data_IF_670083336648
#
_entry.id   IF_670083336648
#
_cell.length_a   1.000
_cell.length_b   1.000
_cell.length_c   1.000
_cell.angle_alpha   90.00
_cell.angle_beta   90.00
_cell.angle_gamma   90.00
#
_symmetry.space_group_name_H-M   'P 1'
#
loop_
_entity.id
_entity.type
_entity.pdbx_description
1 polymer ?
#
# COMPACT_ATOMS: atom_id res chain seq x y z
N UNK A 1 10.26 16.85 -11.38
CA UNK A 1 10.18 16.58 -12.69
C UNK A 1 11.00 16.14 -13.09
N UNK A 2 12.20 16.83 -13.45
CA UNK A 2 13.24 16.88 -14.09
C UNK A 2 14.28 15.69 -13.04
N UNK A 3 13.85 15.44 -11.77
CA UNK A 3 14.51 14.41 -10.99
C UNK A 3 13.79 13.04 -11.25
N UNK A 4 12.51 12.64 -11.84
CA UNK A 4 12.09 11.72 -12.19
C UNK A 4 12.68 11.26 -13.38
N UNK A 5 13.28 12.28 -14.28
CA UNK A 5 13.58 11.54 -15.93
C UNK A 5 15.13 11.39 -15.35
N UNK A 6 15.83 11.99 -14.12
CA UNK A 6 17.61 11.51 -14.11
C UNK A 6 17.52 10.26 -13.65
N UNK A 7 16.55 10.14 -12.97
CA UNK A 7 16.62 8.63 -12.16
C UNK A 7 16.34 7.30 -12.75
N UNK A 8 14.91 7.57 -13.52
CA UNK A 8 13.90 6.96 -14.59
C UNK A 8 13.97 6.45 -15.86
N UNK A 9 14.78 7.49 -16.38
CA UNK A 9 14.68 7.87 -17.78
C UNK A 9 16.30 7.62 -18.49
N UNK A 10 16.75 8.52 -17.73
CA UNK A 10 18.58 9.08 -19.01
C UNK A 10 19.33 8.11 -18.64
N UNK A 11 19.51 7.63 -16.99
CA UNK A 11 20.01 6.05 -17.06
C UNK A 11 20.08 4.62 -17.97
N UNK A 12 18.88 5.15 -19.05
CA UNK A 12 18.43 3.72 -19.33
C UNK A 12 18.28 3.86 -20.88
N UNK A 13 18.88 3.55 -21.91
CA UNK A 13 19.19 3.40 -23.09
C UNK A 13 18.06 3.16 -23.88
N UNK A 14 16.96 2.33 -23.66
CA UNK A 14 15.76 2.05 -24.33
C UNK A 14 14.79 2.80 -23.88
N UNK A 15 14.52 3.08 -22.52
CA UNK A 15 13.94 4.64 -22.25
C UNK A 15 14.07 5.73 -22.95
N UNK A 16 15.42 6.19 -23.08
CA UNK A 16 16.05 7.33 -23.65
C UNK A 16 15.50 7.07 -25.33
N UNK A 17 15.70 6.08 -25.77
CA UNK A 17 15.16 5.81 -27.11
C UNK A 17 13.79 5.92 -27.10
N UNK A 18 12.81 5.44 -26.52
CA UNK A 18 11.42 5.78 -26.30
C UNK A 18 11.25 7.19 -26.23
N UNK A 19 11.99 8.00 -25.63
CA UNK A 19 12.01 9.43 -24.83
C UNK A 19 12.14 10.22 -26.29
N UNK A 20 12.96 10.15 -26.47
CA UNK A 20 13.52 10.34 -28.14
C UNK A 20 12.62 10.64 -29.09
N UNK A 21 11.76 9.68 -29.51
CA UNK A 21 11.10 9.45 -30.49
C UNK A 21 9.68 9.63 -30.10
N UNK A 22 9.39 10.38 -28.94
CA UNK A 22 8.34 11.17 -28.52
C UNK A 22 8.90 12.76 -28.28
N UNK A 23 9.88 13.01 -28.95
CA UNK A 23 10.34 14.49 -29.40
C UNK A 23 10.92 14.66 -28.09
N UNK A 24 11.92 14.14 -27.20
CA UNK A 24 13.06 14.75 -26.53
C UNK A 24 14.42 14.98 -26.79
N UNK A 25 14.82 15.87 -26.85
CA UNK A 25 16.07 16.11 -27.53
C UNK A 25 17.05 15.61 -26.92
N UNK A 26 18.71 15.77 -27.91
CA UNK A 26 20.10 15.44 -27.81
C UNK A 26 19.87 13.98 -27.22
N UNK A 27 19.84 12.93 -27.66
CA UNK A 27 20.28 11.24 -27.10
C UNK A 27 21.04 10.99 -26.72
N UNK A 28 22.12 11.81 -28.10
CA UNK A 28 23.33 11.28 -28.01
C UNK A 28 24.45 12.13 -27.35
N UNK A 29 23.92 12.84 -26.84
CA UNK A 29 24.52 13.52 -25.46
C UNK A 29 24.36 13.11 -23.93
N UNK A 30 22.90 12.65 -23.91
CA UNK A 30 22.65 11.88 -22.79
C UNK A 30 23.06 10.15 -22.73
N UNK A 31 23.32 10.02 -23.52
CA UNK A 31 23.71 8.56 -23.91
C UNK A 31 25.54 8.23 -23.08
N UNK A 32 26.44 9.19 -23.56
CA UNK A 32 27.15 9.68 -23.74
C UNK A 32 27.17 10.24 -22.07
N UNK A 33 26.49 10.78 -21.46
CA UNK A 33 26.43 11.71 -19.95
C UNK A 33 26.45 10.23 -19.07
N UNK A 34 25.54 9.60 -19.51
CA UNK A 34 24.60 8.07 -18.66
C UNK A 34 25.76 7.39 -19.10
N UNK A 35 26.88 6.81 -20.20
CA UNK A 35 28.16 5.92 -20.15
C UNK A 35 29.12 6.29 -19.46
N UNK A 36 28.97 7.68 -18.97
CA UNK A 36 30.03 7.95 -18.24
C UNK A 36 30.25 8.45 -16.55
N UNK A 37 28.99 8.39 -16.27
CA UNK A 37 27.78 8.22 -14.65
C UNK A 37 28.82 6.52 -14.25
N UNK A 38 29.15 7.02 -13.10
CA UNK A 38 29.15 5.81 -12.87
C UNK A 38 28.41 5.00 -11.59
N UNK A 39 28.25 3.77 -11.84
CA UNK A 39 27.27 2.88 -11.23
C UNK A 39 27.94 2.18 -9.45
N UNK A 40 26.93 2.71 -8.63
CA UNK A 40 27.03 2.54 -7.40
C UNK A 40 26.10 1.05 -6.98
N UNK A 41 25.97 0.46 -6.19
CA UNK A 41 26.00 -0.72 -5.23
C UNK A 41 24.89 -0.63 -4.23
N UNK A 42 23.65 -0.91 -4.80
CA UNK A 42 22.54 -0.60 -4.29
C UNK A 42 21.92 1.12 -4.07
N UNK A 43 22.48 1.89 -5.15
CA UNK A 43 21.88 3.04 -5.22
C UNK A 43 21.29 3.28 -6.39
N UNK A 44 20.25 4.12 -6.70
CA UNK A 44 19.61 4.06 -7.74
C UNK A 44 20.81 5.47 -8.70
N UNK A 45 21.15 4.73 -10.03
CA UNK A 45 22.04 5.52 -11.03
C UNK A 45 21.05 6.99 -11.01
N UNK A 46 21.83 7.93 -10.87
CA UNK A 46 21.42 9.46 -11.00
C UNK A 46 22.27 9.83 -12.51
N UNK A 47 21.74 10.12 -13.65
CA UNK A 47 22.24 10.82 -14.72
C UNK A 47 21.66 12.21 -14.87
N UNK A 48 22.26 13.24 -14.56
CA UNK A 48 21.76 14.87 -14.53
C UNK A 48 23.11 15.46 -15.29
N UNK A 49 22.54 16.40 -15.44
CA UNK A 49 23.41 17.56 -16.07
C UNK A 49 23.45 18.88 -15.42
N UNK A 50 24.43 19.57 -15.24
CA UNK A 50 24.41 20.93 -14.74
C UNK A 50 23.62 22.43 -15.54
N UNK A 51 21.99 22.54 -14.45
CA UNK A 51 21.28 23.56 -14.89
C UNK A 51 21.87 24.87 -15.92
N UNK A 52 23.00 25.14 -15.82
CA UNK A 52 23.00 25.91 -16.57
C UNK A 52 24.23 25.73 -17.57
N UNK A 53 24.06 24.40 -18.16
CA UNK A 53 24.90 23.78 -19.15
C UNK A 53 24.25 24.03 -20.23
N UNK A 54 24.99 25.07 -21.11
CA UNK A 54 24.35 25.13 -22.82
C UNK A 54 23.93 24.21 -23.82
N UNK A 55 25.20 23.00 -23.81
CA UNK A 55 24.59 21.94 -24.29
C UNK A 55 23.56 21.26 -23.82
N UNK A 56 22.51 21.58 -22.69
CA UNK A 56 21.27 20.47 -22.61
C UNK A 56 20.33 21.90 -22.49
N UNK A 57 20.29 22.96 -23.16
CA UNK A 57 19.27 24.08 -22.71
C UNK A 57 18.15 23.58 -23.50
N UNK A 58 17.92 22.86 -24.81
CA UNK A 58 16.87 22.63 -25.15
C UNK A 58 16.45 21.21 -23.96
N UNK A 59 17.15 20.13 -24.07
CA UNK A 59 16.60 19.45 -22.96
C UNK A 59 15.83 19.97 -21.85
N UNK A 60 15.97 20.71 -21.50
CA UNK A 60 15.87 21.54 -20.20
C UNK A 60 14.40 22.28 -20.54
N UNK A 61 14.27 23.01 -21.40
CA UNK A 61 12.81 23.66 -22.06
C UNK A 61 12.40 22.32 -22.76
N UNK A 62 12.29 21.30 -23.02
CA UNK A 62 11.44 20.23 -23.22
C UNK A 62 10.93 19.57 -22.20
N UNK A 63 12.04 19.52 -21.01
CA UNK A 63 11.58 18.94 -20.13
C UNK A 63 10.06 19.51 -19.08
N UNK A 64 10.67 21.02 -19.30
CA UNK A 64 9.58 22.12 -18.58
C UNK A 64 8.19 22.04 -19.64
N UNK A 65 8.48 22.03 -20.62
CA UNK A 65 7.24 21.66 -21.68
C UNK A 65 6.38 20.33 -21.03
N UNK A 66 6.62 19.46 -21.93
CA UNK A 66 6.46 18.19 -22.05
C UNK A 66 6.86 16.92 -21.01
N UNK A 67 8.31 17.36 -20.47
CA UNK A 67 8.36 16.36 -19.57
C UNK A 67 7.40 15.64 -18.93
N UNK A 68 6.27 16.15 -18.46
CA UNK A 68 5.62 15.29 -17.10
C UNK A 68 4.17 14.83 -17.89
N UNK A 69 3.96 15.39 -19.07
CA UNK A 69 3.06 14.70 -20.44
C UNK A 69 3.76 13.36 -20.97
N UNK A 70 4.64 13.50 -21.25
CA UNK A 70 5.05 12.63 -21.91
C UNK A 70 6.10 11.47 -20.65
N UNK A 71 6.04 11.68 -19.44
CA UNK A 71 6.23 10.64 -18.93
C UNK A 71 4.88 10.32 -18.41
N UNK A 72 3.69 10.77 -18.31
CA UNK A 72 2.41 10.21 -17.81
C UNK A 72 1.78 9.41 -18.84
N UNK A 73 2.60 9.77 -20.53
CA UNK A 73 1.80 8.91 -21.40
C UNK A 73 3.01 7.77 -21.49
N UNK A 74 3.93 7.43 -21.20
CA UNK A 74 5.24 6.14 -20.73
C UNK A 74 4.57 5.46 -20.10
N UNK A 75 4.49 5.87 -18.46
CA UNK A 75 3.46 5.03 -17.32
C UNK A 75 2.26 4.06 -18.05
N UNK A 76 1.43 4.96 -18.91
CA UNK A 76 0.22 4.52 -19.43
C UNK A 76 0.98 3.26 -20.72
N UNK A 77 1.45 3.41 -21.40
CA UNK A 77 1.83 2.52 -22.18
C UNK A 77 3.18 1.32 -21.75
N UNK A 78 3.69 1.99 -20.80
CA UNK A 78 4.24 0.74 -20.43
C UNK A 78 3.73 0.01 -18.81
N UNK A 79 2.31 -0.24 -18.48
CA UNK A 79 2.13 -1.10 -17.42
C UNK A 79 2.89 -1.23 -16.29
N UNK A 80 2.96 -2.71 -17.23
CA UNK A 80 4.08 -3.43 -16.53
C UNK A 80 5.00 -2.90 -15.83
N UNK A 81 5.71 -2.11 -16.16
CA UNK A 81 6.76 -1.09 -15.32
C UNK A 81 6.13 -0.60 -14.29
N UNK A 82 4.95 0.51 -14.53
CA UNK A 82 4.50 0.51 -13.42
C UNK A 82 4.59 0.19 -11.77
N UNK A 83 3.66 -1.22 -12.38
CA UNK A 83 3.98 -2.38 -10.88
C UNK A 83 5.18 -3.37 -10.49
N UNK A 84 6.04 -3.51 -11.90
CA UNK A 84 7.33 -4.90 -11.32
C UNK A 84 8.29 -3.92 -10.92
N UNK A 85 8.55 -2.67 -11.79
CA UNK A 85 9.96 -1.76 -11.35
C UNK A 85 9.76 -1.93 -9.95
N UNK A 86 9.38 -1.59 -9.17
CA UNK A 86 9.62 -1.43 -7.41
C UNK A 86 10.07 -2.44 -6.89
N UNK A 87 9.28 -3.26 -7.42
CA UNK A 87 9.71 -5.03 -6.76
C UNK A 87 10.77 -5.32 -7.38
N UNK A 88 11.58 -5.30 -8.89
CA UNK A 88 12.28 -6.06 -9.26
C UNK A 88 13.92 -5.25 -8.55
N UNK A 89 13.43 -3.54 -8.58
CA UNK A 89 14.74 -2.96 -8.16
C UNK A 89 14.52 -2.03 -7.42
N UNK A 90 14.30 -2.84 -5.91
CA UNK A 90 13.76 -1.35 -5.15
C UNK A 90 15.10 -0.37 -4.53
N UNK A 91 16.28 -1.25 -4.85
CA UNK A 91 17.44 -0.07 -4.99
C UNK A 91 17.38 1.03 -5.33
N UNK A 92 16.39 1.39 -6.84
CA UNK A 92 16.06 2.57 -7.45
C UNK A 92 15.43 3.51 -6.82
N UNK A 93 15.00 3.15 -5.62
CA UNK A 93 14.29 3.83 -4.27
C UNK A 93 15.36 4.99 -3.53
N UNK A 94 16.30 4.06 -3.62
CA UNK A 94 17.33 4.40 -2.85
C UNK A 94 18.07 5.34 -3.42
N UNK A 95 17.97 7.14 -3.15
CA UNK A 95 18.52 7.87 -3.59
C UNK A 95 18.45 9.05 -2.48
N UNK A 96 19.21 9.65 -2.45
CA UNK A 96 19.47 11.01 -1.30
C UNK A 96 19.51 10.21 0.19
N UNK A 97 20.74 10.60 1.02
CA UNK A 97 21.01 9.40 2.16
C UNK A 97 20.65 7.72 1.97
N UNK A 98 20.93 7.23 0.65
CA UNK A 98 20.95 5.72 0.64
C UNK A 98 19.67 5.02 1.11
N UNK A 99 18.81 5.50 1.09
CA UNK A 99 17.11 5.17 1.96
C UNK A 99 17.44 5.58 3.04
N UNK A 100 18.09 5.66 4.05
CA UNK A 100 18.63 6.35 4.99
C UNK A 100 17.13 7.39 5.66
N UNK A 101 16.01 6.87 6.24
CA UNK A 101 15.12 7.82 6.54
C UNK A 101 15.80 8.76 8.08
N UNK A 102 16.82 7.98 8.59
CA UNK A 102 17.64 8.92 9.91
C UNK A 102 17.68 10.63 9.66
N UNK A 103 18.17 10.52 8.16
CA UNK A 103 18.63 11.82 7.54
C UNK A 103 17.75 12.59 8.20
N UNK A 104 16.32 13.15 8.24
CA UNK A 104 14.75 13.53 8.71
C UNK A 104 15.16 13.89 10.07
N UNK A 105 15.66 12.23 10.63
CA UNK A 105 14.99 12.78 12.20
C UNK A 105 16.00 13.87 12.83
N UNK A 106 15.25 14.34 13.47
CA UNK A 106 16.06 14.97 14.92
C UNK A 106 17.08 14.65 15.70
N UNK A 107 18.31 14.96 15.43
CA UNK A 107 19.19 14.84 15.51
C UNK A 107 19.72 14.82 17.38
N UNK A 108 19.03 15.59 17.85
CA UNK A 108 19.20 15.44 19.69
C UNK A 108 17.49 15.46 19.90
N UNK A 109 17.38 15.02 20.98
CA UNK A 109 16.02 14.51 21.52
C UNK A 109 15.46 13.35 20.85
N UNK A 110 15.97 12.99 20.23
CA UNK A 110 15.17 11.26 19.01
C UNK A 110 14.57 10.26 20.46
N UNK A 111 13.07 10.56 20.57
CA UNK A 111 12.53 9.47 21.71
C UNK A 111 12.79 8.25 21.02
N UNK A 112 13.45 7.03 21.15
CA UNK A 112 13.68 5.72 21.06
C UNK A 112 11.95 5.08 21.68
N UNK A 113 11.15 4.66 20.70
CA UNK A 113 9.83 4.09 20.99
C UNK A 113 9.77 2.58 21.12
N UNK A 114 9.80 1.90 22.74
CA UNK A 114 9.26 0.58 22.52
C UNK A 114 8.67 -0.27 21.31
N UNK A 115 7.54 0.78 21.72
CA UNK A 115 6.73 0.34 19.87
C UNK A 115 7.18 0.34 18.85
N UNK A 116 8.26 0.91 18.69
CA UNK A 116 9.06 1.09 17.43
C UNK A 116 8.84 -0.58 16.50
N UNK A 117 9.43 -1.28 17.33
CA UNK A 117 9.35 -2.62 16.60
C UNK A 117 8.12 -3.07 16.36
N UNK A 118 6.89 -2.80 17.26
CA UNK A 118 5.69 -3.20 16.68
C UNK A 118 4.94 -2.68 15.69
N UNK A 119 5.21 -1.54 15.55
CA UNK A 119 4.63 -0.43 14.78
C UNK A 119 5.74 -0.69 13.09
N UNK A 120 6.46 -0.88 13.25
CA UNK A 120 7.41 -1.18 12.14
C UNK A 120 8.17 -2.90 12.01
N UNK A 121 7.24 -3.69 12.05
CA UNK A 121 7.92 -5.25 12.24
C UNK A 121 8.79 -5.62 10.91
N UNK A 122 9.54 -5.99 11.18
CA UNK A 122 10.61 -6.93 9.90
C UNK A 122 9.75 -7.21 8.75
N UNK A 123 9.87 -7.73 7.30
CA UNK A 123 9.36 -8.20 6.57
C UNK A 123 8.86 -9.48 6.77
N UNK A 124 8.92 -10.22 7.07
CA UNK A 124 8.94 -11.76 7.20
C UNK A 124 7.76 -11.50 8.45
N UNK A 125 8.08 -10.94 9.38
CA UNK A 125 6.79 -10.83 10.58
C UNK A 125 5.40 -9.99 9.86
N UNK A 126 6.09 -8.93 9.49
CA UNK A 126 4.98 -8.02 8.52
C UNK A 126 4.12 -9.01 7.17
N UNK A 127 4.81 -9.81 6.27
CA UNK A 127 4.00 -10.64 5.65
C UNK A 127 3.57 -12.01 6.79
N UNK A 128 3.73 -12.28 7.80
CA UNK A 128 3.32 -13.24 8.50
C UNK A 128 2.26 -12.87 8.96
N UNK A 129 2.02 -11.74 9.81
CA UNK A 129 0.89 -10.89 9.91
C UNK A 129 -0.52 -10.45 9.13
N UNK A 130 0.04 -10.41 7.92
CA UNK A 130 -1.03 -10.25 6.80
C UNK A 130 -1.39 -11.34 6.30
N UNK A 131 -0.77 -12.38 6.41
CA UNK A 131 -1.76 -13.93 6.35
C UNK A 131 -1.98 -14.25 7.77
N UNK A 132 -1.88 -14.07 8.84
CA UNK A 132 -2.76 -14.28 9.94
C UNK A 132 -4.05 -13.39 9.91
N UNK A 133 -4.14 -12.46 9.48
CA UNK A 133 -5.35 -11.58 9.37
C UNK A 133 -6.01 -12.35 8.15
N UNK A 134 -5.47 -12.12 7.18
CA UNK A 134 -6.40 -13.35 6.01
C UNK A 134 -7.13 -14.53 6.76
N UNK A 135 -5.84 -15.31 6.96
CA UNK A 135 -6.27 -16.73 7.37
C UNK A 135 -7.75 -16.41 8.30
N UNK A 136 -7.46 -15.66 9.66
CA UNK A 136 -8.24 -15.27 11.08
C UNK A 136 -9.76 -14.73 10.07
N UNK A 137 -9.45 -13.55 9.24
CA UNK A 137 -10.72 -13.29 8.25
C UNK A 137 -11.73 -14.26 7.68
N UNK A 138 -11.20 -15.36 7.09
CA UNK A 138 -11.41 -16.54 6.25
C UNK A 138 -12.15 -17.31 7.28
N UNK A 139 -11.36 -18.36 8.66
CA UNK A 139 -12.07 -18.51 9.42
C UNK A 139 -13.34 -18.19 10.12
N UNK A 140 -13.37 -16.61 10.66
CA UNK A 140 -14.59 -16.20 11.16
C UNK A 140 -15.60 -15.35 10.45
N UNK A 141 -15.39 -15.44 9.00
CA UNK A 141 -16.23 -15.07 7.84
C UNK A 141 -16.35 -13.24 7.87
N UNK A 142 -15.45 -12.39 9.05
CA UNK A 142 -15.47 -11.12 9.31
C UNK A 142 -15.31 -10.36 7.83
N UNK A 143 -14.53 -11.22 7.03
CA UNK A 143 -13.81 -10.86 5.77
C UNK A 143 -15.50 -9.85 4.83
N UNK A 144 -16.55 -10.88 5.26
CA UNK A 144 -17.78 -10.51 4.55
C UNK A 144 -18.17 -9.08 5.63
N UNK A 145 -17.76 -8.47 6.01
CA UNK A 145 -18.03 -7.67 7.54
C UNK A 145 -17.69 -6.00 6.86
N UNK A 146 -18.65 -5.19 6.64
CA UNK A 146 -18.81 -3.94 6.13
C UNK A 146 -17.19 -3.29 6.81
N UNK A 147 -16.88 -3.41 8.03
CA UNK A 147 -15.45 -2.38 8.92
C UNK A 147 -14.29 -3.49 8.06
N UNK A 148 -14.31 -4.69 7.82
CA UNK A 148 -13.35 -5.33 7.28
C UNK A 148 -12.81 -4.85 6.03
N UNK A 149 -13.98 -4.54 4.91
CA UNK A 149 -14.38 -4.35 3.60
C UNK A 149 -13.25 -2.85 3.56
N UNK A 150 -13.96 -1.99 4.10
CA UNK A 150 -13.44 -0.44 4.30
C UNK A 150 -11.83 -0.84 4.92
N UNK A 151 -11.70 -1.28 5.63
CA UNK A 151 -9.79 -0.69 5.93
C UNK A 151 -9.53 -1.64 4.98
N UNK A 152 -10.04 -2.80 4.43
CA UNK A 152 -9.03 -3.49 3.43
C UNK A 152 -8.58 -2.63 2.02
N UNK A 153 -9.80 -1.63 1.77
CA UNK A 153 -9.92 -0.45 0.65
C UNK A 153 -8.91 0.35 1.06
N UNK A 154 -8.69 0.92 2.13
CA UNK A 154 -7.89 1.75 2.87
C UNK A 154 -6.16 1.17 2.84
N UNK A 155 -6.41 0.64 3.36
CA UNK A 155 -4.86 -0.62 3.23
C UNK A 155 -4.41 -0.33 1.68
N UNK A 156 -5.21 -0.77 0.61
CA UNK A 156 -4.84 -0.77 -0.55
C UNK A 156 -4.85 0.29 -1.44
N UNK A 157 -5.21 1.24 -0.52
CA UNK A 157 -5.15 2.84 -0.87
C UNK A 157 -3.59 3.51 -0.56
N UNK A 158 -3.34 2.78 0.58
CA UNK A 158 -1.37 3.12 1.17
C UNK A 158 -1.06 2.27 0.10
N UNK A 159 -0.78 1.34 -0.13
CA UNK A 159 -0.42 0.65 -1.63
C UNK A 159 -0.34 1.23 -2.85
N UNK A 160 -1.31 2.10 -3.54
CA UNK A 160 -1.56 2.70 -4.05
C UNK A 160 -0.43 4.39 -3.87
N UNK A 161 -1.06 5.05 -2.90
CA UNK A 161 -0.02 6.30 -2.52
C UNK A 161 1.65 5.41 -2.53
N UNK A 162 2.18 4.84 -2.08
CA UNK A 162 3.52 4.41 -2.07
C UNK A 162 3.79 4.55 -3.83
N UNK A 163 2.74 3.38 -4.72
CA UNK A 163 3.32 2.98 -6.10
C UNK A 163 3.12 4.80 -6.97
N UNK A 164 2.54 5.52 -6.69
CA UNK A 164 2.05 7.18 -7.07
C UNK A 164 3.41 7.89 -6.22
N UNK A 165 4.12 7.64 -5.08
CA UNK A 165 4.97 8.51 -4.70
C UNK A 165 6.58 7.70 -5.44
N UNK A 166 6.61 6.18 -5.82
CA UNK A 166 7.69 5.69 -6.53
C UNK A 166 7.23 6.74 -7.73
N UNK A 167 6.38 6.69 -8.79
CA UNK A 167 6.22 7.28 -10.37
C UNK A 167 6.59 8.76 -10.34
N UNK A 168 6.31 9.70 -8.46
CA UNK A 168 6.27 10.84 -8.62
C UNK A 168 7.21 11.51 -8.07
N UNK A 169 8.63 10.81 -7.55
CA UNK A 169 9.48 11.15 -7.55
C UNK A 169 11.05 10.58 -7.72
N UNK A 170 12.16 10.92 -8.26
CA UNK A 170 13.12 10.62 -8.54
C UNK A 170 14.10 10.17 -7.60
N UNK A 171 14.25 11.35 -6.45
CA UNK A 171 15.60 11.49 -5.49
C UNK A 171 14.82 10.83 -4.41
N UNK A 172 14.24 11.08 -3.49
CA UNK A 172 13.12 11.07 -2.23
C UNK A 172 12.09 10.32 -2.22
N UNK A 173 12.18 9.24 -3.30
CA UNK A 173 10.87 7.98 -3.22
C UNK A 173 10.44 7.44 -1.59
N UNK A 174 11.99 7.11 -1.27
CA UNK A 174 12.11 6.77 0.74
C UNK A 174 11.17 7.43 1.38
N UNK A 175 11.37 8.48 1.21
CA UNK A 175 10.54 9.83 2.07
C UNK A 175 9.21 9.98 1.65
N UNK A 176 8.75 9.82 0.71
CA UNK A 176 7.15 10.30 0.10
C UNK A 176 6.40 8.62 0.24
N UNK A 177 7.19 7.38 0.08
CA UNK A 177 6.45 6.03 0.71
C UNK A 177 6.06 6.06 2.00
N UNK A 178 6.37 6.90 2.91
CA UNK A 178 6.62 6.67 4.15
C UNK A 178 5.33 6.36 4.60
N UNK A 179 4.38 7.59 4.26
CA UNK A 179 2.90 7.94 4.81
C UNK A 179 2.45 6.44 4.45
N UNK A 180 2.70 5.92 3.14
CA UNK A 180 1.58 4.69 2.43
C UNK A 180 2.10 3.79 3.16
N UNK A 181 3.35 3.49 3.62
CA UNK A 181 3.50 2.42 4.23
C UNK A 181 3.22 2.28 5.99
N UNK A 182 3.03 3.39 6.27
CA UNK A 182 2.67 3.57 7.76
C UNK A 182 0.93 3.15 7.39
N UNK A 183 0.34 3.90 6.75
CA UNK A 183 -0.96 3.35 6.55
C UNK A 183 -1.33 1.76 6.03
N UNK A 184 -0.36 1.33 5.32
CA UNK A 184 -0.69 -0.18 4.87
C UNK A 184 -0.21 -0.94 6.35
N UNK A 185 0.90 -0.66 7.29
CA UNK A 185 1.36 -1.23 8.26
C UNK A 185 -0.24 -1.06 9.32
N UNK A 186 -0.38 0.31 9.47
CA UNK A 186 -2.26 0.20 10.74
C UNK A 186 -3.20 -0.58 9.92
N UNK A 187 -3.32 -0.62 8.82
CA UNK A 187 -4.52 -1.42 8.19
C UNK A 187 -4.12 -2.75 8.53
N UNK A 188 -3.34 -3.36 8.64
CA UNK A 188 -2.95 -4.99 8.66
C UNK A 188 -2.81 -5.26 10.35
N UNK A 189 -2.44 -4.02 11.45
CA UNK A 189 -2.93 -4.00 12.56
C UNK A 189 -4.39 -4.26 12.64
N UNK A 190 -4.94 -3.51 11.99
CA UNK A 190 -6.50 -3.45 12.42
C UNK A 190 -7.28 -4.10 11.30
N UNK A 191 -7.19 -4.93 10.59
CA UNK A 191 -7.61 -6.03 10.33
C UNK A 191 -6.97 -7.46 11.12
N UNK A 192 -5.97 -7.51 11.51
CA UNK A 192 -5.43 -8.71 12.38
C UNK A 192 -6.55 -8.57 13.26
N UNK A 193 -6.55 -7.07 14.63
CA UNK A 193 -7.56 -7.35 15.25
C UNK A 193 -9.01 -7.21 14.93
N UNK A 194 -9.49 -7.15 13.64
CA UNK A 194 -11.04 -7.31 13.60
C UNK A 194 -10.86 -8.80 13.55
N UNK A 195 -10.01 -9.74 12.80
CA UNK A 195 -10.18 -11.37 12.29
C UNK A 195 -10.68 -11.58 14.01
N UNK A 196 -9.35 -11.37 15.44
CA UNK A 196 -9.46 -12.04 16.48
C UNK A 196 -10.31 -11.73 16.60
N UNK A 197 -11.18 -10.58 16.96
CA UNK A 197 -12.54 -10.41 17.81
C UNK A 197 -13.52 -10.93 17.24
N UNK A 198 -13.21 -11.36 15.67
CA UNK A 198 -14.46 -12.51 14.64
C UNK A 198 -14.26 -13.86 15.38
N UNK A 199 -13.30 -14.26 16.58
CA UNK A 199 -13.35 -15.40 16.80
C UNK A 199 -14.22 -15.50 17.82
N UNK A 200 -13.88 -14.47 19.01
CA UNK A 200 -15.35 -14.10 20.24
C UNK A 200 -16.53 -14.54 19.29
N UNK A 201 -16.58 -13.95 18.32
CA UNK A 201 -18.39 -14.15 17.84
C UNK A 201 -18.41 -15.48 17.24
N UNK A 202 -17.84 -16.21 16.96
CA UNK A 202 -17.64 -17.84 16.16
C UNK A 202 -17.77 -18.64 17.27
N UNK A 203 -17.45 -18.59 18.78
CA UNK A 203 -17.87 -19.39 20.25
C UNK A 203 -19.05 -18.79 20.28
N UNK A 204 -19.03 -17.87 20.38
CA UNK A 204 -21.04 -16.85 21.44
C UNK A 204 -21.76 -17.74 20.36
N UNK A 205 -22.04 -18.16 18.86
CA UNK A 205 -22.86 -18.70 17.82
C UNK A 205 -22.75 -20.41 18.39
N UNK A 206 -21.39 -20.89 18.47
CA UNK A 206 -21.74 -22.21 18.71
C UNK A 206 -22.06 -22.39 20.24
N UNK A 207 -22.04 -21.87 21.15
CA UNK A 207 -22.60 -22.02 22.29
C UNK A 207 -23.82 -21.96 22.23
N UNK A 208 -24.40 -20.66 22.00
CA UNK A 208 -26.08 -20.41 21.92
C UNK A 208 -26.57 -20.86 20.90
N UNK A 209 -25.76 -21.86 19.93
CA UNK A 209 -26.72 -23.11 19.12
C UNK A 209 -27.12 -24.33 19.22
N UNK A 210 -25.98 -25.14 20.41
CA UNK A 210 -26.03 -25.83 21.17
C UNK A 210 -26.99 -25.79 22.41
N UNK A 211 -26.99 -24.57 23.15
CA UNK A 211 -28.18 -24.64 24.12
C UNK A 211 -29.52 -24.54 23.33
N UNK A 212 -30.34 -23.60 21.98
CA UNK A 212 -31.24 -24.32 21.55
C UNK A 212 -31.49 -25.19 20.96
N UNK A 213 -30.70 -26.03 20.62
CA UNK A 213 -30.45 -27.91 20.30
C UNK A 213 -30.92 -28.46 21.68
N UNK A 214 -30.18 -28.16 22.45
CA UNK A 214 -30.62 -29.39 23.80
C UNK A 214 -31.56 -28.80 24.47
N UNK A 215 -32.52 -27.22 23.98
CA UNK A 215 -33.74 -27.08 24.57
C UNK A 215 -34.55 -27.46 23.61
N UNK A 216 -34.42 -27.56 22.42
CA UNK A 216 -35.21 -28.39 21.24
C UNK A 216 -35.32 -30.27 21.25
N UNK A 217 -34.34 -30.86 21.84
CA UNK A 217 -34.34 -32.15 22.53
C UNK A 217 -34.92 -32.50 24.06
N UNK A 218 -34.89 -31.23 24.97
CA UNK A 218 -35.78 -31.85 26.03
C UNK A 218 -37.10 -32.22 25.82
N UNK A 219 -38.03 -33.72 26.26
CA UNK A 219 -38.99 -33.87 26.19
C UNK A 219 -39.40 -32.99 26.99
N UNK A 220 -39.37 -32.71 28.13
CA UNK A 220 -40.47 -31.61 28.70
C UNK A 220 -41.17 -30.20 27.75
N UNK A 221 -40.53 -30.08 26.67
CA UNK A 221 -41.31 -28.97 25.88
C UNK A 221 -42.03 -29.89 25.04
N UNK A 222 -42.74 -31.15 24.90
CA UNK A 222 -43.61 -31.43 24.31
C UNK A 222 -45.18 -31.84 25.50
N UNK A 223 -44.75 -32.17 26.75
CA UNK A 223 -45.99 -32.24 27.70
C UNK A 223 -46.55 -31.42 28.17
N UNK A 224 -47.01 -29.79 27.97
CA UNK A 224 -47.34 -28.70 28.42
C UNK A 224 -48.45 -28.12 27.87
N UNK A 225 -48.71 -28.40 26.80
CA UNK A 225 -50.07 -28.22 25.99
C UNK A 225 -51.43 -28.80 26.08
N UNK A 226 -51.81 -28.15 27.10
CA UNK A 226 -52.86 -28.32 27.51
C UNK A 226 -53.57 -26.67 27.46
N UNK A 227 -54.52 -26.69 26.53
CA UNK A 227 -55.55 -25.39 25.92
C UNK A 227 -56.18 -25.44 27.45
N UNK A 228 -56.06 -24.10 27.98
CA UNK A 228 -56.82 -23.61 28.66
C UNK A 228 -58.08 -23.19 28.38
N UNK A 229 -58.99 -23.16 28.49
CA UNK A 229 -60.26 -23.07 27.84
C UNK A 229 -60.58 -21.51 28.09
N UNK A 230 -60.47 -21.18 26.87
CA UNK A 230 -61.14 -19.37 26.15
C UNK A 230 -61.95 -19.01 26.88
N UNK A 231 -61.55 -18.23 27.96
CA UNK A 231 -62.19 -16.60 28.16
C UNK A 231 -63.05 -16.33 27.68
N UNK A 232 -64.56 -15.99 27.74
CA UNK A 232 -65.32 -15.34 26.98
C UNK A 232 -65.07 -14.01 27.01
N UNK A 233 -65.87 -13.04 25.87
CA UNK A 233 -65.40 -11.87 25.39
C UNK A 233 -65.75 -10.80 27.02
N UNK A 234 -65.38 -9.69 26.68
CA UNK A 234 -66.02 -8.45 27.72
C UNK A 234 -66.03 -7.60 26.37
N UNK A 235 -67.59 -7.51 26.20
CA UNK A 235 -67.65 -6.17 25.03
C UNK A 235 -67.88 -5.07 26.00
N UNK A 236 -66.96 -4.17 25.54
CA UNK A 236 -67.28 -2.52 25.83
C UNK A 236 -68.11 -1.73 25.34
N UNK A 237 -69.35 -1.16 25.98
CA UNK A 237 -70.01 -0.12 25.12
C UNK A 237 -69.78 1.12 25.22
N UNK A 238 -70.83 1.19 23.89
CA UNK A 238 -70.12 2.67 23.02
C UNK A 238 -69.59 4.29 23.94
#
# INVERSE_FOLDING_TARGET
MADILYVRVLPFPDRVAWFAAHGMPQRQQIEKLAAATPTQRNVARVVAFAPDDPAFKSLERWILDHGASTYLLWLATHPWYVVSEPLQRPERSYNFGHGNLTIYAAAVHRMESPLTWVMWPPLLAFLFMSALAIYLATLTEVWTERPWRVVTVLTLVGIVAMLVAWHGDGQEVTRHTVEGAAEVRLGVWILLTLGLIGLTDVDRRRIGGDVERVRARSPEARVGGTRGPTAPGVETPR
#
